data_IF_709837009991
#
_entry.id   IF_709837009991
#
_cell.length_a   1.000
_cell.length_b   1.000
_cell.length_c   1.000
_cell.angle_alpha   90.00
_cell.angle_beta   90.00
_cell.angle_gamma   90.00
#
_symmetry.space_group_name_H-M   'P 1'
#
loop_
_entity.id
_entity.type
_entity.pdbx_description
1 polymer ?
#
# COMPACT_ATOMS: atom_id res chain seq x y z
N UNK A 1 -16.65 19.54 -40.93
CA UNK A 1 -15.46 20.11 -40.07
C UNK A 1 -15.42 18.92 -39.38
N UNK A 2 -14.22 18.12 -39.50
CA UNK A 2 -13.86 16.95 -39.08
C UNK A 2 -13.99 16.66 -37.88
N UNK A 3 -14.41 15.41 -37.12
CA UNK A 3 -14.35 15.19 -35.70
C UNK A 3 -12.93 14.61 -35.58
N UNK A 4 -12.10 15.19 -34.44
CA UNK A 4 -11.10 14.79 -33.82
C UNK A 4 -11.45 13.76 -33.27
N UNK A 5 -11.10 12.75 -34.16
CA UNK A 5 -11.25 11.53 -32.97
C UNK A 5 -9.97 11.18 -32.68
N UNK A 6 -9.62 11.59 -31.13
CA UNK A 6 -8.22 11.69 -30.78
C UNK A 6 -8.29 9.73 -30.32
N UNK A 7 -7.23 9.84 -30.59
CA UNK A 7 -6.52 8.13 -30.34
C UNK A 7 -6.40 7.16 -29.13
N UNK A 8 -7.53 7.02 -28.72
CA UNK A 8 -7.73 6.45 -27.09
C UNK A 8 -7.29 5.43 -27.17
N UNK A 9 -6.22 5.16 -26.66
CA UNK A 9 -5.52 3.41 -26.76
C UNK A 9 -5.77 2.69 -25.78
N UNK A 10 -6.63 2.18 -25.55
CA UNK A 10 -7.94 1.91 -24.85
C UNK A 10 -6.71 0.70 -23.61
N UNK A 11 -5.75 1.43 -22.89
CA UNK A 11 -5.08 0.67 -21.40
C UNK A 11 -6.08 -0.08 -20.84
N UNK A 12 -5.71 -0.60 -19.98
CA UNK A 12 -6.58 -0.94 -18.83
C UNK A 12 -6.05 0.03 -17.73
N UNK A 13 -7.25 0.81 -17.47
CA UNK A 13 -7.22 1.54 -16.38
C UNK A 13 -6.31 1.27 -15.18
N UNK A 14 -5.50 2.30 -14.32
CA UNK A 14 -4.48 2.12 -13.64
C UNK A 14 -5.35 2.01 -12.10
N UNK A 15 -6.08 2.82 -11.80
CA UNK A 15 -7.36 2.67 -10.71
C UNK A 15 -8.87 2.61 -10.97
N UNK A 16 -9.85 2.04 -10.42
CA UNK A 16 -11.02 2.48 -10.57
C UNK A 16 -11.77 1.67 -9.42
N UNK A 17 -12.81 2.95 -9.46
CA UNK A 17 -13.84 3.25 -8.46
C UNK A 17 -14.66 2.54 -8.58
N UNK A 18 -15.19 0.77 -7.83
CA UNK A 18 -15.96 0.10 -7.79
C UNK A 18 -17.28 0.39 -7.43
N UNK A 19 -17.54 1.38 -6.03
CA UNK A 19 -18.43 1.58 -5.58
C UNK A 19 -18.56 3.35 -4.71
N UNK A 20 -19.24 3.80 -4.99
CA UNK A 20 -19.48 5.40 -4.47
C UNK A 20 -19.70 6.14 -5.65
N UNK A 21 -19.75 7.81 -5.51
CA UNK A 21 -19.34 8.61 -6.53
C UNK A 21 -18.59 9.53 -5.75
N UNK A 22 -17.27 9.83 -5.68
CA UNK A 22 -16.20 10.84 -5.40
C UNK A 22 -16.31 11.59 -5.64
N UNK A 23 -15.96 13.26 -5.24
CA UNK A 23 -15.83 14.52 -5.71
C UNK A 23 -14.48 14.47 -6.48
N UNK A 24 -14.50 15.38 -7.38
CA UNK A 24 -12.73 15.32 -7.17
C UNK A 24 -11.47 15.75 -6.55
N UNK A 25 -12.18 16.31 -5.11
CA UNK A 25 -10.81 16.24 -4.26
C UNK A 25 -11.04 14.87 -3.71
N UNK A 26 -11.56 13.98 -3.24
CA UNK A 26 -11.62 12.70 -3.24
C UNK A 26 -10.66 11.88 -4.14
N UNK A 27 -10.95 11.99 -4.99
CA UNK A 27 -9.98 11.58 -6.43
C UNK A 27 -8.80 11.99 -6.40
N UNK A 28 -8.33 12.93 -6.21
CA UNK A 28 -7.07 13.67 -6.46
C UNK A 28 -6.59 13.07 -5.00
N UNK A 29 -7.04 12.88 -4.37
CA UNK A 29 -6.49 12.58 -2.45
C UNK A 29 -6.07 11.24 -2.93
N UNK A 30 -7.33 10.07 -2.92
CA UNK A 30 -6.87 8.92 -3.66
C UNK A 30 -5.49 8.48 -4.48
N UNK A 31 -5.66 9.51 -5.52
CA UNK A 31 -4.48 9.45 -6.60
C UNK A 31 -3.31 9.60 -6.13
N UNK A 32 -3.05 10.62 -5.13
CA UNK A 32 -2.04 11.35 -4.89
C UNK A 32 -1.41 9.84 -3.66
N UNK A 33 -1.63 9.42 -2.64
CA UNK A 33 -1.74 8.39 -2.30
C UNK A 33 -0.91 6.96 -2.49
N UNK A 34 -1.83 7.30 -3.80
CA UNK A 34 -1.31 5.70 -4.77
C UNK A 34 0.26 6.19 -5.02
N UNK A 35 0.24 7.12 -5.71
CA UNK A 35 1.24 7.81 -6.43
C UNK A 35 2.85 7.67 -5.09
N UNK A 36 2.33 8.55 -4.21
CA UNK A 36 3.38 8.56 -3.31
C UNK A 36 4.02 7.28 -2.75
N UNK A 37 2.66 6.21 -2.60
CA UNK A 37 3.54 4.74 -2.33
C UNK A 37 4.19 4.39 -3.49
N UNK A 38 3.49 4.49 -4.17
CA UNK A 38 4.65 3.89 -6.04
C UNK A 38 5.91 4.55 -5.63
N UNK A 39 6.21 5.68 -5.55
CA UNK A 39 7.58 6.43 -5.70
C UNK A 39 7.81 6.62 -4.51
N UNK A 40 8.20 5.12 -3.66
CA UNK A 40 9.13 5.21 -2.45
C UNK A 40 10.20 4.64 -2.90
N UNK A 41 11.59 5.48 -2.82
CA UNK A 41 12.69 4.93 -2.79
C UNK A 41 12.83 3.40 -2.23
N UNK A 42 13.58 2.56 -2.95
CA UNK A 42 13.90 1.19 -2.71
C UNK A 42 15.21 1.86 -1.33
N UNK A 43 14.60 1.67 -0.26
CA UNK A 43 15.70 1.91 1.06
C UNK A 43 16.79 0.69 0.61
N UNK A 44 18.05 0.84 0.70
CA UNK A 44 18.70 0.20 1.18
C UNK A 44 18.72 -0.92 2.27
N UNK A 45 18.64 -2.58 1.13
CA UNK A 45 18.25 -3.13 1.96
C UNK A 45 18.85 -3.18 3.46
N UNK A 46 18.10 -3.07 4.31
CA UNK A 46 18.40 -2.87 5.82
C UNK A 46 19.19 -4.61 5.97
N UNK A 47 19.86 -4.97 6.93
CA UNK A 47 20.33 -6.48 6.83
C UNK A 47 18.96 -7.41 7.45
N UNK A 48 18.80 -8.65 6.88
CA UNK A 48 17.40 -9.32 6.69
C UNK A 48 16.97 -9.02 8.11
N UNK A 49 16.12 -8.07 8.66
CA UNK A 49 15.79 -8.62 9.68
C UNK A 49 15.35 -9.89 9.93
N UNK A 50 15.11 -10.22 11.02
CA UNK A 50 14.48 -12.31 11.37
C UNK A 50 13.22 -11.27 11.27
N UNK A 51 12.00 -12.31 10.56
CA UNK A 51 10.83 -11.93 10.37
C UNK A 51 10.24 -12.26 11.86
N UNK A 52 9.43 -11.01 12.16
CA UNK A 52 8.72 -11.38 13.59
C UNK A 52 8.06 -12.51 13.16
N UNK A 53 7.26 -12.81 12.37
CA UNK A 53 6.65 -14.62 12.11
C UNK A 53 7.80 -15.53 12.76
N UNK A 54 8.65 -15.46 11.68
CA UNK A 54 9.85 -16.69 12.19
C UNK A 54 10.33 -16.62 13.73
N UNK A 55 9.72 -15.56 15.25
CA UNK A 55 10.43 -16.07 16.11
C UNK A 55 9.65 -16.96 16.56
N UNK A 56 10.83 -17.79 16.88
CA UNK A 56 10.58 -19.41 17.73
C UNK A 56 9.56 -18.69 18.87
N UNK A 57 10.09 -17.26 19.59
CA UNK A 57 9.01 -17.18 20.83
C UNK A 57 7.49 -17.18 20.17
N UNK A 58 7.02 -17.07 19.05
CA UNK A 58 5.46 -17.05 18.85
C UNK A 58 5.12 -18.48 18.84
N UNK A 59 5.98 -19.17 18.67
CA UNK A 59 5.86 -21.16 19.03
C UNK A 59 5.13 -21.55 20.52
N UNK A 60 5.60 -20.29 21.46
CA UNK A 60 5.48 -20.58 22.83
C UNK A 60 4.04 -19.58 22.90
N UNK A 61 3.23 -20.64 24.10
CA UNK A 61 2.26 -19.62 24.25
C UNK A 61 2.54 -18.47 25.86
N UNK A 62 3.38 -17.77 25.23
CA UNK A 62 3.73 -16.22 25.49
C UNK A 62 2.22 -15.30 25.90
N UNK A 63 2.44 -14.41 26.89
CA UNK A 63 1.28 -13.49 26.93
C UNK A 63 1.67 -12.17 25.84
N UNK A 64 0.81 -11.49 25.20
CA UNK A 64 1.09 -10.67 24.86
C UNK A 64 1.61 -9.10 25.16
N UNK A 65 3.01 -8.66 25.41
CA UNK A 65 3.27 -7.33 26.02
C UNK A 65 2.91 -6.16 25.15
N UNK A 66 2.11 -5.42 25.31
CA UNK A 66 2.10 -4.33 25.08
C UNK A 66 2.70 -3.19 25.06
N UNK A 67 3.19 -2.65 23.85
CA UNK A 67 4.05 -1.63 23.62
C UNK A 67 3.92 -0.75 22.76
N UNK A 68 5.25 -0.01 22.15
CA UNK A 68 5.65 0.96 20.97
C UNK A 68 5.90 -0.53 19.65
N UNK A 69 5.46 -0.15 18.92
CA UNK A 69 5.49 -0.94 17.59
C UNK A 69 4.77 -2.42 17.51
N UNK A 70 4.19 -2.62 18.73
CA UNK A 70 3.78 -4.00 19.08
C UNK A 70 2.40 -3.90 17.95
N UNK A 71 1.52 -3.11 17.79
CA UNK A 71 0.17 -3.07 17.01
C UNK A 71 1.01 -3.82 15.40
N UNK A 72 2.11 -2.98 15.16
CA UNK A 72 2.75 -2.93 13.78
C UNK A 72 3.07 -4.22 13.68
N UNK A 73 3.47 -5.02 14.76
CA UNK A 73 4.46 -6.27 14.60
C UNK A 73 3.67 -7.40 14.35
N UNK A 74 2.21 -7.09 14.26
CA UNK A 74 0.88 -8.04 14.17
C UNK A 74 1.08 -8.31 12.43
N UNK A 75 1.15 -7.48 11.79
CA UNK A 75 0.54 -7.33 10.43
C UNK A 75 1.48 -6.85 9.39
N UNK A 76 2.84 -6.73 10.19
CA UNK A 76 3.92 -6.14 9.48
C UNK A 76 5.37 -7.74 9.26
N UNK A 77 6.01 -7.83 8.53
CA UNK A 77 7.13 -8.44 8.88
C UNK A 77 8.23 -7.23 8.72
N UNK A 78 8.77 -6.71 9.71
CA UNK A 78 9.69 -6.35 10.56
C UNK A 78 10.91 -6.83 9.97
#
# INVERSE_FOLDING_TARGET
>A
MSDEQTTETTARPLLRVVRGNPDDAELAAVTAVVAAAASGEASAPDAPRRSRWSDPAARLRTPLRPGPGAWRASALPG
#
